data_IF_925386825576
#
_entry.id   IF_925386825576
#
_cell.length_a   1.000
_cell.length_b   1.000
_cell.length_c   1.000
_cell.angle_alpha   90.00
_cell.angle_beta   90.00
_cell.angle_gamma   90.00
#
_symmetry.space_group_name_H-M   'P 1'
#
loop_
_entity.id
_entity.type
_entity.pdbx_description
1 polymer ?
#
# COMPACT_ATOMS: atom_id res chain seq x y z
N UNK A 1 1.09 -10.02 21.59
CA UNK A 1 2.46 -9.61 21.13
C UNK A 1 3.05 -8.17 20.84
N UNK A 2 4.26 -8.23 21.87
CA UNK A 2 4.60 -6.85 21.50
C UNK A 2 5.57 -6.41 20.44
N UNK A 3 5.26 -5.58 19.60
CA UNK A 3 5.97 -4.93 18.10
C UNK A 3 6.98 -4.56 18.57
N UNK A 4 8.11 -5.03 18.04
CA UNK A 4 9.68 -4.88 18.73
C UNK A 4 9.99 -4.04 17.58
N UNK A 5 10.11 -2.92 17.58
CA UNK A 5 10.71 -1.70 16.78
C UNK A 5 12.17 -1.88 16.58
N UNK A 6 12.27 -2.71 14.85
CA UNK A 6 14.08 -2.43 15.02
C UNK A 6 14.18 -1.28 14.39
N UNK A 7 15.18 -0.46 14.47
CA UNK A 7 15.78 0.55 13.42
C UNK A 7 17.38 -0.28 12.73
N UNK A 8 17.02 -0.09 11.41
CA UNK A 8 18.45 -0.57 11.04
C UNK A 8 19.32 0.48 10.05
N UNK A 9 20.16 0.33 10.42
CA UNK A 9 21.26 1.31 10.13
C UNK A 9 22.29 1.36 9.22
N UNK A 10 21.98 0.84 8.40
CA UNK A 10 22.81 0.60 7.27
C UNK A 10 22.24 0.15 5.59
N UNK A 11 22.66 0.72 4.48
CA UNK A 11 21.75 0.35 3.31
C UNK A 11 22.11 -0.41 2.47
N UNK A 12 23.43 -1.04 2.73
CA UNK A 12 24.34 -2.07 1.91
C UNK A 12 23.57 -4.01 2.59
N UNK A 13 22.76 -3.60 3.97
CA UNK A 13 22.31 -4.68 4.87
C UNK A 13 20.73 -5.37 4.10
N UNK A 14 20.46 -3.70 2.95
CA UNK A 14 19.20 -4.03 2.95
C UNK A 14 18.81 -4.73 1.28
N UNK A 15 19.55 -4.64 0.41
CA UNK A 15 19.87 -5.32 -0.44
C UNK A 15 19.43 -7.29 -0.44
N UNK A 16 20.54 -7.15 0.65
CA UNK A 16 21.09 -8.76 1.33
C UNK A 16 19.29 -9.46 2.12
N UNK A 17 18.65 -8.76 2.41
CA UNK A 17 17.56 -8.70 3.41
C UNK A 17 16.53 -9.56 2.52
N UNK A 18 16.48 -9.10 1.17
CA UNK A 18 15.36 -9.19 0.45
C UNK A 18 15.56 -10.82 0.38
N UNK A 19 16.71 -11.53 0.03
CA UNK A 19 16.74 -13.16 0.25
C UNK A 19 16.05 -13.92 0.93
N UNK A 20 16.10 -13.57 2.10
CA UNK A 20 16.17 -14.24 3.46
C UNK A 20 14.59 -13.60 4.13
N UNK A 21 14.00 -14.65 4.12
CA UNK A 21 12.61 -14.29 4.98
C UNK A 21 12.55 -13.79 6.51
N UNK A 22 13.54 -12.68 6.74
CA UNK A 22 13.08 -11.88 7.94
C UNK A 22 12.43 -10.86 7.76
N UNK A 23 11.57 -11.17 8.74
CA UNK A 23 10.27 -9.90 8.80
C UNK A 23 10.60 -8.59 8.88
N UNK A 24 10.34 -8.34 7.31
CA UNK A 24 10.78 -6.77 6.76
C UNK A 24 9.98 -5.70 8.15
N UNK A 25 10.57 -4.71 8.68
CA UNK A 25 9.97 -4.25 9.71
C UNK A 25 10.56 -2.82 9.19
N UNK A 26 9.59 -2.26 8.22
CA UNK A 26 9.25 -1.04 7.75
C UNK A 26 8.75 -0.20 9.07
N UNK A 27 9.42 1.32 9.48
CA UNK A 27 8.50 1.93 10.00
C UNK A 27 6.63 1.81 9.62
N UNK A 28 6.14 1.61 10.51
CA UNK A 28 4.45 1.36 9.93
C UNK A 28 3.47 2.04 11.01
N UNK A 29 2.54 2.36 10.05
CA UNK A 29 1.07 2.70 11.34
C UNK A 29 0.17 1.91 10.88
N UNK A 30 -0.33 1.36 12.03
CA UNK A 30 -1.75 0.57 11.25
C UNK A 30 -3.10 1.13 12.34
N UNK A 31 -4.10 1.83 11.60
CA UNK A 31 -4.61 2.87 12.05
C UNK A 31 -6.06 2.76 11.12
N UNK A 32 -7.27 2.79 12.16
CA UNK A 32 -8.33 3.53 11.47
C UNK A 32 -8.56 4.52 10.56
N UNK A 33 -9.09 4.42 9.42
CA UNK A 33 -9.49 4.69 8.67
C UNK A 33 -10.24 6.42 8.65
N UNK A 34 -10.89 6.35 10.05
CA UNK A 34 -11.26 7.77 10.56
C UNK A 34 -10.41 8.61 11.40
N UNK A 35 -9.27 7.79 11.63
CA UNK A 35 -8.49 8.50 12.65
C UNK A 35 -7.29 8.87 11.87
N UNK A 36 -7.17 9.21 10.42
CA UNK A 36 -5.90 9.16 9.30
C UNK A 36 -5.97 10.96 9.26
N UNK A 37 -6.61 11.44 9.62
CA UNK A 37 -6.91 13.06 9.50
C UNK A 37 -6.60 13.85 10.92
N UNK A 38 -6.32 12.89 12.34
CA UNK A 38 -6.04 13.01 13.73
C UNK A 38 -4.50 12.85 13.54
N UNK A 39 -4.07 11.27 13.09
CA UNK A 39 -2.71 10.15 13.37
C UNK A 39 -2.12 10.96 12.17
N UNK A 40 -2.17 11.29 11.18
CA UNK A 40 -1.27 11.41 9.77
C UNK A 40 -1.32 13.18 9.47
N UNK A 41 -0.78 14.14 10.19
CA UNK A 41 -0.66 15.35 10.19
C UNK A 41 -0.04 16.00 9.07
N UNK A 42 0.75 15.22 8.40
CA UNK A 42 1.92 15.60 7.31
C UNK A 42 1.71 14.60 6.00
N UNK A 43 1.78 15.17 5.22
CA UNK A 43 2.20 14.14 3.85
C UNK A 43 3.43 13.71 3.95
N UNK A 44 3.72 12.52 3.81
CA UNK A 44 4.80 12.17 3.68
C UNK A 44 5.02 10.56 2.34
N UNK A 45 6.20 10.39 1.75
CA UNK A 45 5.94 9.23 0.41
C UNK A 45 5.90 8.24 1.35
N UNK A 46 5.28 6.96 1.09
CA UNK A 46 4.49 5.94 1.72
C UNK A 46 4.27 4.95 0.87
N UNK A 47 4.20 3.80 1.31
CA UNK A 47 2.86 2.69 0.58
C UNK A 47 1.66 2.63 1.54
N UNK A 48 0.60 2.52 1.14
CA UNK A 48 -0.24 1.95 2.13
C UNK A 48 -1.13 0.44 1.38
N UNK A 49 -1.91 0.42 2.84
CA UNK A 49 -2.73 -0.79 2.23
C UNK A 49 -4.24 -1.22 2.87
N UNK A 50 -4.80 -1.39 1.96
CA UNK A 50 -6.46 -0.70 2.65
C UNK A 50 -6.95 -2.11 3.08
N UNK A 51 -7.84 -2.30 3.88
CA UNK A 51 -8.51 -3.47 4.66
C UNK A 51 -9.83 -3.07 4.93
N UNK A 52 -11.10 -3.76 4.56
CA UNK A 52 -12.02 -3.76 4.66
C UNK A 52 -11.75 -3.62 6.56
N UNK A 53 -11.16 -4.61 7.11
CA UNK A 53 -11.89 -4.78 8.56
C UNK A 53 -10.40 -5.44 9.23
N UNK A 54 -9.93 -5.05 10.85
CA UNK A 54 -8.96 -5.55 11.18
C UNK A 54 -8.41 -6.66 11.07
N UNK A 55 -9.60 -8.00 10.93
CA UNK A 55 -9.67 -9.67 11.03
C UNK A 55 -8.92 -10.02 9.15
N UNK A 56 -8.65 -9.01 8.43
CA UNK A 56 -8.65 -9.64 6.85
C UNK A 56 -6.58 -8.97 6.93
N UNK A 57 -6.35 -8.15 8.25
CA UNK A 57 -5.22 -8.07 8.33
C UNK A 57 -3.94 -9.66 8.85
N UNK A 58 -2.85 -9.95 8.17
CA UNK A 58 -2.41 -9.43 6.93
C UNK A 58 -2.70 -10.00 5.88
N UNK A 59 -3.65 -11.05 5.88
CA UNK A 59 -3.87 -11.68 5.25
C UNK A 59 -4.35 -11.69 3.57
N UNK A 60 -5.30 -10.48 3.68
CA UNK A 60 -6.78 -10.52 2.44
C UNK A 60 -6.70 -8.57 2.51
N UNK A 61 -5.94 -7.90 1.80
CA UNK A 61 -5.96 -6.59 1.71
C UNK A 61 -6.88 -6.48 0.68
N UNK A 62 -7.50 -5.36 0.92
CA UNK A 62 -8.57 -4.67 -0.76
C UNK A 62 -7.45 -4.53 -1.93
N UNK A 63 -6.27 -3.12 -1.47
CA UNK A 63 -6.07 -2.56 -2.35
C UNK A 63 -4.42 -1.97 -2.05
N UNK A 64 -3.36 -2.04 -2.09
CA UNK A 64 -2.42 -1.62 -2.07
C UNK A 64 -1.93 -0.35 -3.14
N UNK A 65 -1.34 0.55 -2.35
CA UNK A 65 -0.71 1.84 -3.49
C UNK A 65 0.03 2.47 -2.69
N UNK A 66 0.98 3.43 -3.59
CA UNK A 66 1.74 4.29 -2.54
C UNK A 66 1.65 5.53 -2.87
N UNK A 67 2.06 6.57 -2.65
CA UNK A 67 1.81 8.33 -2.99
C UNK A 67 3.10 8.86 -2.03
N UNK A 68 3.34 10.14 -2.56
CA UNK A 68 3.98 10.87 -2.01
C UNK A 68 3.42 11.65 -1.28
N UNK A 69 2.19 11.79 -1.34
CA UNK A 69 1.17 12.71 -0.33
C UNK A 69 -0.10 11.67 0.27
N UNK A 70 0.92 10.54 0.75
CA UNK A 70 0.13 9.85 1.46
C UNK A 70 -1.61 10.38 2.13
N UNK A 71 -1.36 11.20 3.14
CA UNK A 71 -2.28 11.64 3.35
C UNK A 71 -3.33 11.65 2.50
N UNK A 72 -3.08 12.73 1.73
CA UNK A 72 -3.71 13.30 0.42
C UNK A 72 -4.69 12.43 -0.31
N UNK A 73 -4.09 11.18 -0.50
CA UNK A 73 -4.59 10.11 -1.01
C UNK A 73 -4.96 9.30 -0.09
N UNK A 74 -4.81 9.04 0.49
CA UNK A 74 -6.03 8.47 2.26
C UNK A 74 -6.79 8.47 1.78
N UNK A 75 -7.31 10.44 2.16
CA UNK A 75 -8.36 11.16 2.21
C UNK A 75 -9.25 11.14 0.64
N UNK A 76 -8.39 11.03 -0.45
CA UNK A 76 -8.48 10.99 -1.51
C UNK A 76 -9.84 9.67 -2.16
N UNK A 77 -9.18 8.52 -1.75
CA UNK A 77 -9.88 6.93 -1.72
C UNK A 77 -10.72 7.09 -0.45
N UNK A 78 -10.93 7.67 0.68
CA UNK A 78 -11.71 7.34 2.03
C UNK A 78 -13.03 8.47 1.40
N UNK A 79 -12.71 9.78 0.44
CA UNK A 79 -14.10 10.53 -0.22
C UNK A 79 -14.86 9.80 -1.01
N UNK A 80 -14.56 8.33 -1.80
CA UNK A 80 -15.04 7.73 -3.03
C UNK A 80 -14.36 7.77 -4.18
N UNK A 81 -13.48 9.54 -4.09
CA UNK A 81 -13.31 10.63 -5.18
C UNK A 81 -12.44 9.15 -6.14
N UNK A 82 -11.59 8.30 -5.87
CA UNK A 82 -10.46 7.00 -6.68
C UNK A 82 -11.43 5.89 -7.35
N UNK A 83 -11.87 5.96 -8.65
CA UNK A 83 -12.78 5.23 -8.98
C UNK A 83 -12.29 3.78 -8.75
N UNK A 84 -10.89 3.45 -8.46
CA UNK A 84 -10.98 1.64 -8.18
C UNK A 84 -11.38 1.20 -6.56
N UNK A 85 -11.27 2.42 -5.87
CA UNK A 85 -11.59 1.95 -4.27
C UNK A 85 -13.13 2.43 -4.37
N UNK A 86 -13.39 3.36 -5.01
CA UNK A 86 -14.73 4.08 -5.00
C UNK A 86 -16.48 3.38 -4.31
N UNK A 87 -16.64 1.96 -5.10
CA UNK A 87 -17.87 1.53 -4.15
C UNK A 87 -17.18 0.82 -2.88
N UNK A 88 -16.23 0.55 -2.24
CA UNK A 88 -15.60 0.54 -0.96
C UNK A 88 -15.77 1.42 -0.18
N UNK A 89 -15.16 2.78 -0.77
CA UNK A 89 -15.26 3.74 -0.13
C UNK A 89 -16.74 4.57 0.38
N UNK A 90 -17.55 4.54 -0.75
CA UNK A 90 -19.13 4.73 -0.36
C UNK A 90 -19.86 4.25 0.79
N UNK A 91 -19.21 2.75 0.77
CA UNK A 91 -20.27 1.86 1.60
C UNK A 91 -19.42 1.71 2.98
N UNK A 92 -18.32 2.31 3.14
CA UNK A 92 -18.03 2.34 4.90
C UNK A 92 -16.91 1.44 4.88
N UNK A 93 -16.77 0.51 3.67
CA UNK A 93 -16.15 -0.88 3.78
C UNK A 93 -14.42 -0.55 3.43
N UNK A 94 -13.74 0.99 4.15
CA UNK A 94 -12.33 1.04 4.10
C UNK A 94 -12.36 1.27 5.51
N UNK A 95 -11.78 0.12 6.38
CA UNK A 95 -11.92 0.48 7.77
C UNK A 95 -10.13 0.82 8.67
N UNK A 96 -9.54 0.22 8.08
CA UNK A 96 -8.00 -0.20 8.71
C UNK A 96 -7.71 0.32 7.47
N UNK A 97 -6.08 0.96 7.82
CA UNK A 97 -5.25 1.73 6.82
C UNK A 97 -3.74 0.83 7.70
N UNK A 98 -2.80 0.46 7.01
CA UNK A 98 -1.92 0.20 7.01
C UNK A 98 -0.45 1.00 6.19
N UNK A 99 0.15 2.04 6.80
CA UNK A 99 1.30 3.01 5.80
C UNK A 99 2.61 2.07 6.40
N UNK A 100 3.31 1.96 5.57
CA UNK A 100 4.42 1.76 5.60
C UNK A 100 5.19 3.03 5.04
N UNK A 101 6.13 3.80 5.63
CA UNK A 101 6.92 5.05 5.89
C UNK A 101 8.02 4.74 5.30
N UNK A 102 8.13 5.49 4.26
CA UNK A 102 9.97 5.74 3.65
C UNK A 102 10.73 6.27 3.82
N UNK A 103 12.40 5.36 4.15
CA UNK A 103 13.26 6.22 5.60
C UNK A 103 14.45 6.30 4.75
N UNK A 104 14.94 7.62 4.74
CA UNK A 104 16.30 7.78 4.57
C UNK A 104 16.47 9.06 3.21
N UNK A 105 17.45 9.04 2.32
CA UNK A 105 17.49 9.35 1.24
C UNK A 105 16.85 8.51 0.20
N UNK A 106 16.48 7.37 -0.03
CA UNK A 106 16.24 6.46 -0.68
C UNK A 106 14.57 6.91 -1.43
N UNK A 107 14.34 7.43 -2.04
CA UNK A 107 13.10 8.05 -1.66
C UNK A 107 11.69 8.16 -3.18
N UNK A 108 12.14 7.26 -3.97
CA UNK A 108 11.28 6.24 -5.40
C UNK A 108 11.43 4.62 -5.56
N UNK A 109 12.46 4.62 -5.95
CA UNK A 109 12.88 3.22 -6.38
C UNK A 109 12.85 2.07 -5.45
N UNK A 110 12.75 2.68 -3.85
CA UNK A 110 12.33 1.48 -2.49
C UNK A 110 10.63 1.60 -2.76
N UNK A 111 10.23 2.36 -2.37
CA UNK A 111 8.38 2.19 -2.46
C UNK A 111 7.71 2.20 -3.49
N UNK A 112 8.41 1.55 -4.52
CA UNK A 112 7.86 1.09 -5.69
C UNK A 112 8.29 -0.43 -5.91
N UNK A 113 9.30 -1.26 -4.64
CA UNK A 113 9.90 -2.53 -4.80
C UNK A 113 8.92 -2.95 -3.77
N UNK A 114 8.57 -2.49 -2.82
CA UNK A 114 7.69 -2.69 -1.75
C UNK A 114 6.04 -3.23 -2.00
N UNK A 115 6.18 -1.43 -2.91
CA UNK A 115 4.53 -1.88 -3.49
C UNK A 115 4.57 -3.16 -4.01
N UNK A 116 5.64 -3.74 -5.21
CA UNK A 116 5.45 -4.23 -6.19
C UNK A 116 5.39 -6.28 -5.52
N UNK A 117 6.49 -5.73 -4.35
CA UNK A 117 6.12 -7.42 -3.60
C UNK A 117 5.22 -7.26 -2.86
N UNK A 118 4.45 -6.65 -2.47
CA UNK A 118 3.33 -6.67 -1.27
C UNK A 118 2.24 -7.20 -2.35
N UNK A 119 2.06 -6.30 -3.38
CA UNK A 119 0.81 -7.19 -4.84
C UNK A 119 1.16 -8.54 -5.36
N UNK A 120 2.36 -8.79 -5.40
CA UNK A 120 2.73 -10.11 -5.43
C UNK A 120 2.11 -11.64 -4.49
N UNK A 121 2.63 -10.86 -3.31
CA UNK A 121 2.66 -11.93 -2.37
C UNK A 121 1.21 -11.84 -1.94
N UNK A 122 0.42 -10.53 -1.72
CA UNK A 122 -1.25 -10.54 -1.04
C UNK A 122 -1.82 -10.91 -2.19
N UNK A 123 -1.74 -10.70 -3.62
CA UNK A 123 -2.61 -10.34 -4.92
C UNK A 123 -4.11 -9.55 -4.61
N UNK A 124 -3.91 -8.74 -3.96
CA UNK A 124 -5.02 -7.72 -3.59
C UNK A 124 -6.28 -7.80 -4.44
N UNK A 125 -7.65 -7.62 -3.66
CA UNK A 125 -8.48 -7.65 -4.84
C UNK A 125 -8.48 -7.04 -6.09
N UNK A 126 -8.27 -5.20 -5.64
CA UNK A 126 -8.46 -4.29 -6.50
C UNK A 126 -7.23 -3.98 -7.45
N UNK A 127 -6.34 -4.66 -6.72
CA UNK A 127 -5.16 -4.76 -7.74
C UNK A 127 -5.36 -5.30 -8.82
N UNK A 128 -5.82 -6.59 -8.49
CA UNK A 128 -5.64 -7.59 -9.36
C UNK A 128 -7.10 -8.00 -10.09
N UNK A 129 -7.96 -7.49 -10.25
CA UNK A 129 -9.23 -7.00 -10.79
C UNK A 129 -9.17 -5.92 -11.98
N UNK A 130 -8.25 -5.23 -11.54
CA UNK A 130 -8.40 -3.98 -12.28
C UNK A 130 -6.95 -4.04 -13.45
N UNK A 131 -6.23 -5.51 -13.67
CA UNK A 131 -5.72 -5.56 -14.46
C UNK A 131 -6.16 -6.37 -16.02
N UNK A 132 -7.54 -6.72 -15.93
CA UNK A 132 -7.91 -7.48 -16.67
C UNK A 132 -8.43 -6.69 -18.07
N UNK A 133 -9.22 -5.27 -17.40
CA UNK A 133 -9.81 -4.48 -19.01
C UNK A 133 -8.23 -3.89 -19.00
N UNK A 134 -7.27 -3.33 -18.88
CA UNK A 134 -6.04 -2.11 -18.59
C UNK A 134 -5.16 -3.53 -20.04
N UNK A 135 -5.08 -4.62 -19.22
CA UNK A 135 -4.51 -5.83 -20.57
C UNK A 135 -5.36 -5.97 -21.61
N UNK A 136 -6.54 -5.94 -21.40
CA UNK A 136 -7.49 -6.64 -23.13
C UNK A 136 -7.28 -5.30 -23.88
N UNK A 137 -7.35 -3.94 -22.79
CA UNK A 137 -7.29 -2.88 -23.81
C UNK A 137 -5.70 -2.87 -24.69
N UNK A 138 -4.96 -2.99 -24.09
CA UNK A 138 -3.28 -3.63 -24.61
C UNK A 138 -3.24 -4.11 -25.37
N UNK A 139 -3.73 -5.60 -25.20
CA UNK A 139 -3.60 -6.88 -26.08
C UNK A 139 -4.50 -6.90 -27.19
N UNK A 140 -5.70 -5.47 -27.42
CA UNK A 140 -6.50 -5.35 -28.66
C UNK A 140 -6.06 -4.03 -29.70
N UNK A 141 -5.35 -3.59 -28.68
CA UNK A 141 -4.26 -2.39 -29.39
C UNK A 141 -3.03 -3.35 -30.33
N UNK A 142 -2.15 -4.30 -29.47
CA UNK A 142 -1.33 -4.93 -30.28
C UNK A 142 -1.73 -5.75 -31.12
N UNK A 143 -2.92 -6.16 -31.50
CA UNK A 143 -3.58 -6.90 -32.99
C UNK A 143 -3.51 -5.99 -34.36
N UNK A 144 -3.40 -4.61 -33.43
CA UNK A 144 -3.70 -3.41 -34.95
C UNK A 144 -2.47 -3.48 -35.28
N UNK A 145 -1.00 -3.98 -35.16
CA UNK A 145 0.37 -3.78 -35.56
C UNK A 145 0.73 -5.25 -36.73
#
# INVERSE_FOLDING_TARGET
MKDKFILYRNPEDILFAFEKKEEFMYPHLFIEANDIKDNLQMNCNAVYVLFESKAHYPNTPLYIGKSSKVRDRLLYHLKGYEPRTRYYANRGLINFILIYFEIGKYTSDHTNLIEKQLIKEYKPLLNTQYIKPFQEKRMRMNRFV
#
